data_IF_486665145207
#
_entry.id   IF_486665145207
#
_cell.length_a   1.000
_cell.length_b   1.000
_cell.length_c   1.000
_cell.angle_alpha   90.00
_cell.angle_beta   90.00
_cell.angle_gamma   90.00
#
_symmetry.space_group_name_H-M   'P 1'
#
loop_
_entity.id
_entity.type
_entity.pdbx_description
1 polymer ?
#
# COMPACT_ATOMS: atom_id res chain seq x y z
N UNK A 1 28.18 17.32 69.33
CA UNK A 1 28.87 15.77 69.12
C UNK A 1 27.77 14.92 68.62
N UNK A 2 26.88 14.30 67.59
CA UNK A 2 27.48 14.56 65.88
C UNK A 2 26.27 15.12 65.75
N UNK A 3 25.56 15.44 64.56
CA UNK A 3 24.87 15.54 63.74
C UNK A 3 23.69 14.82 63.39
N UNK A 4 22.32 14.74 63.30
CA UNK A 4 21.75 15.63 62.67
C UNK A 4 20.58 14.56 61.86
N UNK A 5 19.63 14.50 61.67
CA UNK A 5 18.41 14.74 60.65
C UNK A 5 17.94 13.81 59.97
N UNK A 6 16.88 13.33 60.45
CA UNK A 6 15.80 12.58 59.46
C UNK A 6 15.39 13.08 57.76
N UNK A 7 14.67 12.56 57.00
CA UNK A 7 13.30 12.28 56.36
C UNK A 7 13.50 11.42 54.92
N UNK A 8 12.16 11.36 54.59
CA UNK A 8 11.42 10.03 53.85
C UNK A 8 12.05 10.37 52.80
N UNK A 9 11.62 9.61 51.55
CA UNK A 9 10.81 9.42 50.16
C UNK A 9 11.52 10.31 48.81
N UNK A 10 12.12 9.36 47.94
CA UNK A 10 11.40 9.52 46.38
C UNK A 10 12.11 8.63 45.52
N UNK A 11 11.42 8.47 44.65
CA UNK A 11 11.80 7.58 43.43
C UNK A 11 12.06 8.48 42.16
N UNK A 12 13.20 7.74 41.98
CA UNK A 12 13.68 7.74 40.69
C UNK A 12 14.65 7.05 39.69
N UNK A 13 14.62 6.87 38.61
CA UNK A 13 15.57 6.16 37.90
C UNK A 13 17.01 5.81 37.81
N UNK A 14 17.04 4.77 37.59
CA UNK A 14 18.40 4.32 36.18
C UNK A 14 18.79 3.26 36.49
N UNK A 15 18.24 2.39 35.74
CA UNK A 15 18.84 1.21 34.84
C UNK A 15 19.41 1.57 33.81
N UNK A 16 20.83 1.39 33.58
CA UNK A 16 21.49 1.37 32.13
C UNK A 16 21.46 0.40 31.75
N UNK A 17 20.52 0.10 30.51
CA UNK A 17 20.91 -0.42 29.24
C UNK A 17 21.86 -0.01 28.47
N UNK A 18 22.99 -1.24 28.67
CA UNK A 18 24.38 -0.90 27.76
C UNK A 18 23.62 -1.61 26.64
N UNK A 19 23.54 -0.56 25.21
CA UNK A 19 23.10 -0.08 24.16
C UNK A 19 24.73 -1.40 23.52
N UNK A 20 24.17 -2.93 23.47
CA UNK A 20 25.09 -3.63 22.37
C UNK A 20 24.97 -3.49 21.17
N UNK A 21 26.18 -3.01 20.84
CA UNK A 21 26.41 -2.35 19.53
C UNK A 21 26.40 -4.04 18.29
N UNK A 22 25.30 -4.12 17.75
CA UNK A 22 25.04 -5.10 17.20
C UNK A 22 25.62 -5.05 15.71
N UNK A 23 27.01 -5.70 15.22
CA UNK A 23 27.11 -6.06 13.48
C UNK A 23 26.04 -6.16 12.77
N UNK A 24 26.53 -5.95 11.55
CA UNK A 24 25.37 -5.78 10.80
C UNK A 24 25.39 -7.35 10.69
N UNK A 25 24.07 -7.61 10.51
CA UNK A 25 23.40 -8.89 11.07
C UNK A 25 23.68 -10.15 9.58
N UNK A 26 23.83 -11.29 10.33
CA UNK A 26 24.63 -12.34 8.77
C UNK A 26 23.06 -12.51 8.47
N UNK A 27 23.14 -12.84 6.88
CA UNK A 27 22.61 -13.31 6.63
C UNK A 27 22.07 -14.10 6.88
N UNK A 28 20.98 -14.84 7.53
CA UNK A 28 20.45 -15.94 8.02
C UNK A 28 19.88 -16.23 6.89
N UNK A 29 20.88 -17.55 5.91
CA UNK A 29 20.78 -18.29 5.32
C UNK A 29 19.65 -19.64 5.20
N UNK A 30 18.36 -19.50 4.97
CA UNK A 30 17.63 -20.30 5.08
C UNK A 30 18.11 -21.49 3.77
N UNK A 31 19.04 -22.81 4.17
CA UNK A 31 18.79 -23.75 3.32
C UNK A 31 17.90 -24.17 2.71
N UNK A 32 17.65 -24.16 0.86
CA UNK A 32 16.59 -24.96 1.05
C UNK A 32 16.61 -26.59 1.26
N UNK A 33 15.52 -27.22 2.25
CA UNK A 33 15.58 -28.50 2.50
C UNK A 33 15.14 -29.12 1.03
N UNK A 34 16.00 -29.96 0.37
CA UNK A 34 15.32 -30.84 -0.67
C UNK A 34 14.86 -32.21 -0.34
N UNK A 35 14.31 -31.88 0.92
CA UNK A 35 13.35 -33.03 1.19
C UNK A 35 11.68 -32.21 1.21
N UNK A 36 12.02 -31.03 0.85
CA UNK A 36 10.95 -29.67 1.00
C UNK A 36 9.53 -30.65 0.42
N UNK A 37 8.27 -30.76 0.66
CA UNK A 37 7.31 -30.86 -0.66
C UNK A 37 7.21 -30.08 -1.38
N UNK A 38 7.59 -29.19 -1.43
CA UNK A 38 7.76 -28.12 -2.73
C UNK A 38 8.65 -27.84 -3.44
N UNK A 39 9.61 -28.51 -3.15
CA UNK A 39 11.12 -28.68 -4.34
C UNK A 39 10.69 -29.24 -5.61
N UNK A 40 10.69 -28.54 -6.28
CA UNK A 40 10.01 -29.66 -7.81
C UNK A 40 11.36 -30.37 -8.60
N UNK A 41 11.67 -31.24 -8.95
CA UNK A 41 12.63 -32.26 -9.11
C UNK A 41 12.24 -32.07 -10.97
N UNK A 42 13.16 -30.84 -10.93
CA UNK A 42 13.69 -30.63 -12.49
C UNK A 42 14.40 -31.72 -12.67
N UNK A 43 14.32 -33.26 -13.73
CA UNK A 43 14.85 -34.12 -14.46
C UNK A 43 16.02 -33.69 -14.49
N UNK A 44 17.45 -34.59 -13.95
CA UNK A 44 19.05 -33.87 -14.22
C UNK A 44 19.03 -34.25 -15.96
N UNK A 45 18.43 -34.81 -16.73
CA UNK A 45 18.38 -34.29 -17.67
C UNK A 45 18.02 -33.06 -18.37
N UNK A 46 17.67 -32.12 -17.71
CA UNK A 46 17.13 -31.06 -18.47
C UNK A 46 17.87 -29.76 -18.24
N UNK A 47 18.75 -30.36 -17.23
CA UNK A 47 19.43 -29.52 -16.49
C UNK A 47 21.09 -29.44 -16.80
N UNK A 48 21.20 -30.85 -17.72
CA UNK A 48 22.55 -31.36 -18.32
C UNK A 48 23.53 -30.06 -18.85
N UNK A 49 22.89 -29.41 -19.80
CA UNK A 49 23.58 -28.54 -20.55
C UNK A 49 23.72 -26.82 -19.89
N UNK A 50 23.20 -26.82 -18.44
CA UNK A 50 22.97 -25.17 -17.84
C UNK A 50 24.25 -25.80 -16.59
N UNK A 51 24.62 -24.29 -16.65
CA UNK A 51 25.77 -24.14 -15.21
C UNK A 51 24.75 -24.22 -13.94
N UNK A 52 25.50 -24.74 -12.83
CA UNK A 52 24.96 -24.31 -11.23
C UNK A 52 24.12 -23.42 -11.32
N UNK A 53 24.54 -22.24 -11.29
CA UNK A 53 23.93 -20.86 -11.58
C UNK A 53 22.59 -21.00 -12.19
N UNK A 54 22.80 -21.42 -13.63
CA UNK A 54 20.92 -21.33 -14.47
C UNK A 54 20.36 -22.49 -13.84
N UNK A 55 20.88 -23.58 -13.47
CA UNK A 55 19.92 -24.48 -12.68
C UNK A 55 19.36 -23.99 -11.25
N UNK A 56 20.45 -23.41 -10.47
CA UNK A 56 19.48 -22.81 -8.95
C UNK A 56 18.25 -21.39 -9.14
N UNK A 57 18.86 -20.77 -11.00
CA UNK A 57 17.68 -19.90 -11.04
C UNK A 57 16.54 -20.28 -11.63
N UNK A 58 16.25 -21.53 -12.37
CA UNK A 58 15.11 -22.48 -12.94
C UNK A 58 14.47 -22.45 -11.41
N UNK A 59 15.13 -23.46 -10.54
CA UNK A 59 14.38 -24.05 -9.78
C UNK A 59 13.83 -23.13 -8.33
N UNK A 60 14.40 -21.45 -8.11
CA UNK A 60 13.99 -20.39 -8.16
C UNK A 60 12.76 -19.37 -8.68
N UNK A 61 12.76 -19.74 -10.16
CA UNK A 61 11.90 -19.04 -10.49
C UNK A 61 10.49 -20.30 -10.64
N UNK A 62 10.81 -21.52 -10.71
CA UNK A 62 9.44 -22.17 -10.57
C UNK A 62 9.21 -22.08 -9.18
N UNK A 63 9.93 -21.88 -8.28
CA UNK A 63 9.04 -22.22 -6.66
C UNK A 63 8.35 -20.86 -6.48
N UNK A 64 8.98 -19.15 -7.26
CA UNK A 64 8.43 -17.97 -7.16
C UNK A 64 6.70 -18.18 -7.93
N UNK A 65 6.84 -18.87 -9.48
CA UNK A 65 5.99 -18.55 -9.84
C UNK A 65 4.66 -19.76 -9.22
N UNK A 66 5.03 -20.64 -8.29
CA UNK A 66 4.52 -20.82 -7.46
C UNK A 66 3.73 -20.60 -6.31
N UNK A 67 4.18 -19.94 -6.05
CA UNK A 67 4.18 -19.21 -4.58
C UNK A 67 3.30 -18.01 -4.84
N UNK A 68 3.16 -17.06 -6.12
CA UNK A 68 3.32 -15.85 -6.54
C UNK A 68 2.68 -15.92 -8.10
N UNK A 69 1.33 -15.45 -8.43
CA UNK A 69 0.60 -16.12 -9.41
C UNK A 69 0.41 -17.13 -9.87
N UNK A 70 -0.32 -17.85 -9.06
CA UNK A 70 -0.36 -19.29 -9.44
C UNK A 70 -1.32 -19.47 -10.10
N UNK A 71 -2.01 -18.66 -10.94
CA UNK A 71 -3.48 -18.69 -11.64
C UNK A 71 -2.25 -18.19 -13.31
N UNK A 72 -1.06 -17.18 -13.47
CA UNK A 72 -0.76 -17.10 -14.51
C UNK A 72 0.51 -17.38 -14.87
N UNK A 73 1.34 -16.82 -15.64
CA UNK A 73 2.68 -17.25 -16.24
C UNK A 73 3.40 -16.31 -16.32
N UNK A 74 3.85 -15.76 -14.56
CA UNK A 74 4.63 -14.07 -15.06
C UNK A 74 6.09 -14.12 -15.46
N UNK A 75 6.72 -13.40 -16.37
CA UNK A 75 7.89 -13.06 -16.41
C UNK A 75 8.46 -12.89 -14.92
N UNK A 76 9.99 -13.58 -14.68
CA UNK A 76 10.60 -13.48 -13.95
C UNK A 76 12.02 -12.58 -14.08
N UNK A 77 12.29 -11.57 -13.63
CA UNK A 77 13.36 -10.64 -13.93
C UNK A 77 13.91 -10.23 -12.03
N UNK A 78 15.26 -10.11 -13.18
CA UNK A 78 16.37 -10.05 -12.28
C UNK A 78 17.33 -8.85 -11.76
N UNK A 79 17.01 -8.27 -10.27
CA UNK A 79 17.23 -6.84 -10.27
C UNK A 79 18.64 -7.03 -9.19
N UNK A 80 19.72 -6.12 -9.89
CA UNK A 80 20.72 -5.87 -8.76
C UNK A 80 20.64 -4.56 -8.57
N UNK A 81 21.06 -4.42 -6.44
CA UNK A 81 21.18 -3.35 -6.63
C UNK A 81 22.12 -2.68 -7.00
N UNK A 82 22.34 -1.70 -7.84
CA UNK A 82 23.57 -1.01 -8.40
C UNK A 82 22.67 0.28 -9.39
N UNK A 83 23.06 1.49 -9.16
CA UNK A 83 23.08 2.24 -10.13
C UNK A 83 23.65 1.38 -11.83
N UNK A 84 22.72 2.01 -12.23
CA UNK A 84 22.92 1.63 -13.83
C UNK A 84 23.19 2.96 -14.56
N UNK A 85 24.73 2.23 -15.95
CA UNK A 85 24.73 3.65 -16.75
C UNK A 85 23.44 3.75 -17.38
N UNK A 86 22.23 3.18 -17.62
CA UNK A 86 20.76 3.52 -18.41
C UNK A 86 20.28 2.91 -16.96
N UNK A 87 18.92 3.79 -16.36
CA UNK A 87 17.69 3.34 -15.55
C UNK A 87 17.29 2.47 -16.16
N UNK A 88 17.09 0.89 -15.45
CA UNK A 88 15.37 -0.04 -16.02
C UNK A 88 14.18 0.95 -15.77
N UNK A 89 13.74 0.21 -17.26
CA UNK A 89 12.22 1.24 -17.23
C UNK A 89 11.52 -0.11 -17.65
N UNK A 90 10.39 -0.63 -16.40
CA UNK A 90 9.10 -1.11 -16.68
C UNK A 90 8.24 -0.43 -17.80
N UNK A 91 8.23 -0.75 -18.89
CA UNK A 91 7.15 0.05 -19.81
C UNK A 91 6.10 -1.04 -20.98
N UNK A 92 5.39 -0.39 -21.53
CA UNK A 92 4.74 -1.19 -22.16
C UNK A 92 5.45 -2.75 -22.57
N UNK A 93 6.53 -2.47 -23.39
CA UNK A 93 7.66 -3.78 -24.16
C UNK A 93 8.24 -4.44 -22.91
N UNK A 94 7.72 -4.69 -21.61
CA UNK A 94 8.29 -5.47 -20.44
C UNK A 94 7.08 -6.46 -20.63
N UNK A 95 5.79 -5.93 -20.85
CA UNK A 95 4.76 -6.54 -21.02
C UNK A 95 3.52 -7.62 -22.32
N UNK A 96 5.32 -7.80 -22.80
CA UNK A 96 4.75 -8.35 -24.39
C UNK A 96 4.79 -9.95 -24.39
N UNK A 97 5.67 -10.63 -23.17
CA UNK A 97 5.32 -11.96 -22.81
C UNK A 97 4.17 -12.43 -21.68
N UNK A 98 4.24 -11.72 -21.09
CA UNK A 98 3.49 -11.92 -19.99
C UNK A 98 2.58 -10.47 -19.18
N UNK A 99 1.26 -10.65 -18.76
CA UNK A 99 0.97 -9.03 -17.75
C UNK A 99 1.61 -9.27 -16.58
N UNK A 100 1.75 -10.44 -16.24
CA UNK A 100 2.44 -10.44 -14.47
C UNK A 100 4.01 -10.44 -15.22
N UNK A 101 4.39 -9.39 -14.00
CA UNK A 101 6.06 -9.62 -13.05
C UNK A 101 6.41 -9.87 -11.82
N UNK A 102 7.74 -11.02 -11.63
CA UNK A 102 7.31 -10.86 -10.42
C UNK A 102 9.25 -10.37 -10.88
N UNK A 103 9.61 -9.65 -9.61
CA UNK A 103 10.95 -8.83 -9.95
C UNK A 103 11.70 -9.19 -8.48
N UNK A 104 12.64 -9.74 -8.95
CA UNK A 104 13.98 -10.50 -7.60
C UNK A 104 15.42 -9.85 -7.89
N UNK A 105 15.77 -9.72 -6.30
CA UNK A 105 17.35 -9.89 -6.05
C UNK A 105 18.37 -10.67 -7.09
N UNK A 106 19.42 -9.91 -7.79
CA UNK A 106 20.15 -11.04 -8.68
C UNK A 106 21.30 -11.56 -7.94
N UNK A 107 20.96 -11.41 -6.74
CA UNK A 107 21.87 -13.18 -5.83
C UNK A 107 20.82 -14.57 -6.36
N UNK A 108 20.77 -15.01 -5.36
CA UNK A 108 20.01 -16.55 -5.18
C UNK A 108 18.86 -15.72 -5.78
N UNK A 109 18.00 -14.96 -6.45
CA UNK A 109 16.51 -14.56 -6.84
C UNK A 109 15.48 -14.93 -5.68
N UNK A 110 16.15 -15.70 -4.59
CA UNK A 110 15.13 -15.73 -3.42
C UNK A 110 14.49 -14.55 -2.98
N UNK A 111 14.79 -13.57 -3.12
CA UNK A 111 14.07 -12.32 -2.52
C UNK A 111 13.34 -11.89 -3.57
N UNK A 112 11.90 -12.08 -3.21
CA UNK A 112 10.81 -10.88 -3.78
C UNK A 112 11.22 -9.36 -3.48
N UNK A 113 11.17 -8.96 -4.64
CA UNK A 113 11.55 -7.42 -4.19
C UNK A 113 10.22 -6.45 -4.48
N UNK A 114 9.41 -6.76 -5.55
CA UNK A 114 8.01 -6.40 -6.08
C UNK A 114 7.86 -7.08 -7.01
N UNK A 115 6.06 -7.11 -7.06
CA UNK A 115 5.26 -7.92 -8.38
C UNK A 115 4.40 -6.68 -9.17
N UNK A 116 4.40 -7.14 -10.51
CA UNK A 116 3.83 -5.97 -11.15
C UNK A 116 2.75 -6.60 -12.12
N UNK A 117 1.37 -5.92 -11.84
CA UNK A 117 0.38 -7.33 -13.14
C UNK A 117 -0.33 -5.83 -14.11
N UNK A 118 -0.07 -5.65 -15.28
CA UNK A 118 -0.93 -4.75 -16.17
C UNK A 118 -1.79 -5.19 -16.80
N UNK A 119 -2.96 -4.60 -16.58
CA UNK A 119 -4.38 -4.44 -16.92
C UNK A 119 -4.46 -3.37 -18.51
N UNK A 120 -4.18 -4.11 -19.81
CA UNK A 120 -4.97 -3.11 -20.59
C UNK A 120 -5.96 -2.29 -20.52
N UNK A 121 -6.17 -1.39 -21.36
CA UNK A 121 -7.35 -0.59 -21.57
C UNK A 121 -8.45 -1.72 -22.53
N UNK A 122 -9.17 -2.42 -22.10
CA UNK A 122 -10.15 -3.31 -22.59
C UNK A 122 -11.60 -3.31 -21.45
N UNK A 123 -12.51 -2.62 -22.56
CA UNK A 123 -13.79 -2.36 -21.89
C UNK A 123 -14.58 -4.01 -21.94
N UNK A 124 -14.02 -4.67 -22.77
CA UNK A 124 -14.70 -6.38 -22.56
C UNK A 124 -14.01 -7.06 -21.32
N UNK A 125 -13.18 -6.38 -20.89
CA UNK A 125 -12.45 -7.40 -19.66
C UNK A 125 -13.19 -6.90 -18.67
N UNK A 126 -13.62 -7.84 -18.01
CA UNK A 126 -14.49 -7.23 -16.56
C UNK A 126 -13.58 -6.92 -15.52
N UNK A 127 -12.27 -7.58 -15.22
CA UNK A 127 -11.46 -7.10 -14.24
C UNK A 127 -11.32 -5.28 -14.63
N UNK A 128 -10.74 -5.21 -15.60
CA UNK A 128 -10.75 -3.97 -16.22
C UNK A 128 -11.61 -2.82 -16.20
N UNK A 129 -12.95 -3.56 -16.29
CA UNK A 129 -13.88 -2.42 -15.46
C UNK A 129 -14.59 -2.42 -14.00
N UNK A 130 -14.19 -3.41 -13.57
CA UNK A 130 -14.36 -3.60 -12.15
C UNK A 130 -13.01 -2.43 -11.03
N UNK A 131 -11.62 -2.66 -12.54
CA UNK A 131 -10.66 -1.60 -11.78
C UNK A 131 -11.06 -0.19 -12.10
N UNK A 132 -11.86 -0.01 -13.16
CA UNK A 132 -12.01 1.60 -13.23
C UNK A 132 -12.89 2.11 -12.45
N UNK A 133 -14.35 1.28 -12.01
CA UNK A 133 -14.85 1.70 -11.39
C UNK A 133 -14.48 1.64 -9.63
N UNK A 134 -13.77 1.09 -9.47
CA UNK A 134 -12.81 1.32 -8.26
C UNK A 134 -11.64 2.72 -7.95
N UNK A 135 -10.94 2.91 -9.38
CA UNK A 135 -10.20 4.42 -9.14
C UNK A 135 -11.06 5.17 -9.27
N UNK A 136 -12.13 5.46 -10.03
CA UNK A 136 -13.81 5.97 -10.15
C UNK A 136 -14.00 6.51 -8.96
N UNK A 137 -14.30 5.77 -7.69
CA UNK A 137 -15.08 6.13 -6.73
C UNK A 137 -13.85 6.77 -5.84
N UNK A 138 -12.60 5.93 -5.89
CA UNK A 138 -11.42 6.63 -4.62
C UNK A 138 -10.63 8.17 -5.11
N UNK A 139 -10.95 8.24 -7.06
CA UNK A 139 -10.75 9.61 -6.95
C UNK A 139 -11.65 10.45 -6.50
N UNK A 140 -12.25 10.50 -6.72
CA UNK A 140 -13.79 11.26 -6.00
C UNK A 140 -13.65 11.30 -4.40
N UNK A 141 -13.81 10.45 -3.92
CA UNK A 141 -13.36 10.62 -2.64
C UNK A 141 -11.91 11.18 -2.06
N UNK A 142 -10.89 10.81 -2.30
CA UNK A 142 -10.05 11.58 -2.43
C UNK A 142 -9.89 12.97 -2.56
N UNK A 143 -10.41 13.45 -3.41
CA UNK A 143 -10.76 14.77 -3.67
C UNK A 143 -11.92 15.27 -2.48
N UNK A 144 -12.74 14.36 -2.01
CA UNK A 144 -13.58 14.90 -0.88
C UNK A 144 -12.62 14.91 0.56
N UNK A 145 -12.10 14.51 0.52
CA UNK A 145 -11.43 13.85 1.87
C UNK A 145 -10.07 15.55 1.71
N UNK A 146 -9.38 15.62 2.81
CA UNK A 146 -8.82 16.63 3.46
C UNK A 146 -7.01 16.23 2.83
N UNK A 147 -6.41 17.14 2.16
CA UNK A 147 -5.13 17.24 1.70
C UNK A 147 -3.87 16.71 2.99
N UNK A 148 -3.62 15.40 2.80
CA UNK A 148 -2.76 15.26 4.21
C UNK A 148 -1.62 16.15 4.37
N UNK A 149 -1.03 16.30 5.32
CA UNK A 149 0.70 16.77 5.45
C UNK A 149 1.46 15.14 5.78
N UNK A 150 2.34 15.28 5.06
CA UNK A 150 3.49 14.06 4.90
C UNK A 150 5.25 15.10 4.71
N UNK A 151 5.90 14.37 5.67
CA UNK A 151 7.03 14.89 5.33
C UNK A 151 7.83 14.66 4.45
N UNK A 152 7.85 13.67 3.78
CA UNK A 152 8.36 12.84 2.42
C UNK A 152 7.58 13.58 1.23
N UNK A 153 5.99 13.89 1.66
CA UNK A 153 5.47 14.34 -0.01
C UNK A 153 6.19 15.80 -0.71
N UNK A 154 6.70 15.62 -1.41
CA UNK A 154 6.96 17.39 -2.52
C UNK A 154 6.06 17.52 -3.28
N UNK A 155 5.20 17.19 -4.02
CA UNK A 155 3.82 17.97 -4.76
C UNK A 155 2.78 17.16 -4.88
N UNK A 156 1.19 17.78 -5.40
CA UNK A 156 0.25 17.33 -5.43
C UNK A 156 -0.02 17.15 -4.14
N UNK A 157 -1.12 16.07 -4.53
CA UNK A 157 -2.22 15.82 -3.11
C UNK A 157 -2.25 14.42 -2.76
N UNK A 158 -2.41 14.30 -1.53
CA UNK A 158 -2.51 13.05 -0.64
C UNK A 158 -3.72 12.74 -0.06
N UNK A 159 -4.82 12.18 0.06
CA UNK A 159 -5.64 11.92 1.11
C UNK A 159 -5.79 10.41 1.50
N UNK A 160 -6.68 10.24 2.52
CA UNK A 160 -7.12 9.03 3.09
C UNK A 160 -8.59 8.40 2.90
N UNK A 161 -8.82 7.17 2.79
CA UNK A 161 -9.93 6.84 3.21
C UNK A 161 -10.17 5.65 3.73
N UNK A 162 -10.87 5.03 5.24
CA UNK A 162 -10.97 4.17 5.76
C UNK A 162 -10.46 4.77 7.42
N UNK A 163 -9.63 3.69 7.95
CA UNK A 163 -9.39 3.78 9.21
C UNK A 163 -7.95 4.65 9.47
N UNK A 164 -7.53 5.55 10.18
CA UNK A 164 -6.33 5.97 10.84
C UNK A 164 -6.32 5.89 12.21
N UNK A 165 -5.26 6.51 13.00
CA UNK A 165 -5.36 7.05 14.14
C UNK A 165 -5.76 8.35 14.75
N UNK A 166 -6.59 8.06 15.38
CA UNK A 166 -7.39 9.36 16.10
C UNK A 166 -6.26 10.79 16.69
N UNK A 167 -7.04 11.71 15.76
CA UNK A 167 -5.67 13.09 16.41
C UNK A 167 -7.10 13.97 16.88
N UNK A 168 -8.28 13.24 17.68
CA UNK A 168 -9.34 14.50 18.44
C UNK A 168 -9.03 14.21 19.69
N UNK A 169 -9.41 15.19 20.00
CA UNK A 169 -9.31 14.90 21.72
C UNK A 169 -10.10 13.77 22.34
N UNK A 170 -9.17 12.93 23.59
CA UNK A 170 -9.94 11.86 23.89
C UNK A 170 -10.09 10.61 22.58
N UNK A 171 -10.00 10.94 21.47
CA UNK A 171 -10.33 9.39 20.29
C UNK A 171 -8.76 8.64 20.31
N UNK A 172 -8.81 7.64 20.14
CA UNK A 172 -7.55 6.67 19.75
C UNK A 172 -7.69 6.67 18.67
N UNK A 173 -8.71 6.55 17.46
CA UNK A 173 -8.60 5.69 16.19
C UNK A 173 -10.03 6.37 16.05
N UNK A 174 -9.73 6.15 14.18
CA UNK A 174 -11.49 6.91 13.32
C UNK A 174 -11.27 7.20 12.11
N UNK A 175 -12.12 7.43 11.03
CA UNK A 175 -11.95 7.53 9.91
C UNK A 175 -11.12 8.37 9.15
N UNK A 176 -10.70 8.92 7.99
CA UNK A 176 -10.38 10.01 7.34
C UNK A 176 -10.98 10.87 7.30
N UNK A 177 -10.93 12.32 7.97
CA UNK A 177 -11.89 13.49 7.39
C UNK A 177 -11.60 13.60 6.16
N UNK A 178 -13.43 13.78 5.77
CA UNK A 178 -13.97 14.80 4.90
C UNK A 178 -13.43 16.46 4.91
N UNK A 179 -13.31 16.82 3.72
CA UNK A 179 -13.35 18.59 3.83
C UNK A 179 -14.45 19.24 4.82
N UNK A 180 -14.25 20.12 5.50
CA UNK A 180 -15.34 21.13 6.95
C UNK A 180 -16.40 21.64 5.63
N UNK A 181 -16.27 22.05 4.66
CA UNK A 181 -17.32 22.65 3.67
C UNK A 181 -17.66 22.18 2.42
N UNK A 182 -18.02 20.49 2.49
CA UNK A 182 -17.98 19.78 1.27
C UNK A 182 -19.29 19.93 1.19
N UNK A 183 -19.90 20.29 0.03
CA UNK A 183 -21.37 20.42 -0.26
C UNK A 183 -21.98 19.40 -0.15
N UNK A 184 -23.52 19.64 0.05
CA UNK A 184 -24.38 18.25 0.08
C UNK A 184 -24.56 17.39 -0.65
N UNK A 185 -24.79 18.14 -2.21
CA UNK A 185 -24.42 16.72 -3.26
C UNK A 185 -23.56 16.35 -3.18
N UNK A 186 -21.83 16.60 -3.03
CA UNK A 186 -20.93 15.62 -2.61
C UNK A 186 -20.98 14.90 -1.78
N UNK A 187 -21.35 15.07 -0.68
CA UNK A 187 -21.75 14.59 0.52
C UNK A 187 -22.55 13.19 -0.01
N UNK A 188 -23.87 13.25 -0.11
CA UNK A 188 -24.75 12.32 -0.93
C UNK A 188 -23.95 11.33 -1.55
N UNK A 189 -23.17 11.91 -2.86
CA UNK A 189 -22.16 11.44 -3.43
C UNK A 189 -21.03 10.49 -2.98
N UNK A 190 -20.43 10.76 -2.12
CA UNK A 190 -19.64 9.76 -0.82
C UNK A 190 -20.59 9.13 -0.03
N UNK A 191 -21.71 9.36 0.58
CA UNK A 191 -22.80 8.08 1.31
C UNK A 191 -22.66 7.06 0.13
N UNK A 192 -22.98 7.36 -1.34
CA UNK A 192 -23.16 6.36 -2.13
C UNK A 192 -21.80 5.46 -2.13
N UNK A 193 -20.70 6.12 -2.25
CA UNK A 193 -19.71 5.09 -2.32
C UNK A 193 -18.71 4.22 -1.31
N UNK A 194 -19.48 4.91 -0.02
CA UNK A 194 -19.45 4.08 1.19
C UNK A 194 -19.95 3.09 1.53
N UNK A 195 -21.10 2.80 0.97
CA UNK A 195 -22.41 1.63 0.52
C UNK A 195 -21.39 0.76 -0.78
N UNK A 196 -20.59 0.97 -1.64
CA UNK A 196 -19.93 0.31 -2.72
C UNK A 196 -18.72 -0.09 -2.03
N UNK A 197 -17.67 0.16 -0.99
CA UNK A 197 -16.52 0.05 -0.77
C UNK A 197 -16.39 -1.04 0.01
N UNK A 198 -17.35 -2.31 0.46
CA UNK A 198 -17.45 -3.85 0.40
C UNK A 198 -17.61 -4.10 -0.64
N UNK A 199 -17.60 -4.19 -1.88
CA UNK A 199 -17.55 -4.73 -2.98
C UNK A 199 -16.60 -4.52 -4.03
N UNK A 200 -15.80 -3.00 -3.22
CA UNK A 200 -14.33 -2.63 -3.69
C UNK A 200 -13.12 -3.71 -3.07
N UNK A 201 -13.36 -3.75 -1.86
CA UNK A 201 -12.72 -4.40 -0.84
C UNK A 201 -12.76 -6.02 -1.68
N UNK A 202 -13.52 -6.86 -1.80
CA UNK A 202 -13.94 -8.06 -2.16
C UNK A 202 -13.01 -7.83 -3.76
N UNK A 203 -13.09 -7.03 -4.73
CA UNK A 203 -12.14 -6.99 -5.69
C UNK A 203 -10.61 -6.62 -5.07
N UNK A 204 -10.37 -6.05 -4.34
CA UNK A 204 -9.00 -5.59 -3.71
C UNK A 204 -8.48 -6.97 -3.13
N UNK A 205 -9.73 -8.01 -2.84
CA UNK A 205 -9.23 -9.20 -2.23
C UNK A 205 -8.33 -10.36 -3.10
N UNK A 206 -9.20 -10.37 -4.61
CA UNK A 206 -9.14 -10.73 -5.59
C UNK A 206 -7.42 -10.51 -6.31
N UNK A 207 -7.58 -9.31 -6.39
CA UNK A 207 -6.03 -8.73 -6.94
C UNK A 207 -5.43 -9.09 -6.26
N UNK A 208 -5.23 -8.75 -4.91
CA UNK A 208 -4.19 -9.35 -3.56
C UNK A 208 -3.75 -10.78 -3.77
N UNK A 209 -5.07 -11.86 -4.05
CA UNK A 209 -4.88 -13.30 -4.41
C UNK A 209 -4.59 -13.70 -5.40
N UNK A 210 -4.39 -12.81 -6.30
CA UNK A 210 -3.57 -13.20 -7.83
C UNK A 210 -2.75 -12.96 -7.45
N UNK A 211 -1.87 -12.01 -6.93
CA UNK A 211 -0.45 -12.05 -6.23
C UNK A 211 0.40 -13.17 -5.87
N UNK A 212 -0.65 -13.23 -4.38
CA UNK A 212 -0.18 -13.95 -3.85
C UNK A 212 -1.43 -14.57 -2.78
N UNK A 213 -1.67 -15.52 -2.32
CA UNK A 213 -2.78 -16.02 -1.66
C UNK A 213 -1.86 -15.87 0.11
N UNK A 214 -0.82 -16.48 -0.11
CA UNK A 214 -0.40 -16.14 1.09
C UNK A 214 -0.15 -14.96 1.84
N UNK A 215 0.33 -13.83 1.16
CA UNK A 215 0.30 -12.37 1.64
C UNK A 215 -1.04 -11.83 1.85
N UNK A 216 -1.99 -12.54 1.01
CA UNK A 216 -3.63 -12.12 1.38
C UNK A 216 -4.04 -12.98 2.99
N UNK A 217 -3.68 -13.99 3.68
CA UNK A 217 -3.36 -14.41 4.54
C UNK A 217 -2.86 -13.75 5.56
N UNK A 218 -1.72 -13.25 5.36
CA UNK A 218 -0.81 -12.46 6.54
C UNK A 218 -1.48 -11.49 6.69
N UNK A 219 -2.04 -10.18 5.86
CA UNK A 219 -2.81 -9.01 5.63
C UNK A 219 -3.96 -9.33 6.60
N UNK A 220 -4.80 -10.35 6.26
CA UNK A 220 -5.88 -11.06 7.19
C UNK A 220 -5.52 -11.42 8.45
N UNK A 221 -4.76 -11.66 8.97
CA UNK A 221 -4.09 -12.22 10.17
C UNK A 221 -3.93 -10.62 10.97
N UNK A 222 -2.93 -10.10 10.11
CA UNK A 222 -2.24 -9.24 10.79
C UNK A 222 -3.84 -8.10 11.47
N UNK A 223 -4.71 -7.55 10.65
CA UNK A 223 -5.94 -7.41 11.34
C UNK A 223 -6.84 -7.66 11.98
N UNK A 224 -6.92 -9.41 12.06
CA UNK A 224 -7.74 -9.94 13.24
C UNK A 224 -7.00 -9.66 14.39
N UNK A 225 -5.61 -10.06 14.05
CA UNK A 225 -4.47 -10.31 15.61
C UNK A 225 -4.92 -8.97 16.35
N UNK A 226 -4.66 -7.92 15.70
CA UNK A 226 -4.96 -6.12 16.45
C UNK A 226 -6.35 -5.82 16.68
N UNK A 227 -7.35 -6.48 16.07
CA UNK A 227 -8.95 -6.24 16.01
C UNK A 227 -8.93 -4.57 15.36
N UNK A 228 -8.55 -4.59 14.03
CA UNK A 228 -8.70 -3.41 13.51
C UNK A 228 -9.33 -3.98 12.27
N UNK A 229 -10.83 -2.94 12.36
CA UNK A 229 -11.60 -2.89 11.18
C UNK A 229 -11.16 -2.68 9.67
N UNK A 230 -11.66 -3.31 8.74
CA UNK A 230 -11.80 -2.99 7.11
C UNK A 230 -11.74 -1.12 6.63
N UNK A 231 -10.86 -0.75 5.76
CA UNK A 231 -11.18 0.29 5.56
C UNK A 231 -12.23 0.44 4.84
N UNK A 232 -13.07 -0.56 4.33
CA UNK A 232 -14.22 -0.60 3.99
C UNK A 232 -15.32 -0.81 5.18
N UNK A 233 -15.37 -0.58 6.04
CA UNK A 233 -16.21 -0.62 7.27
C UNK A 233 -16.23 0.66 7.84
N UNK A 234 -17.98 0.73 8.06
CA UNK A 234 -18.51 2.14 8.75
C UNK A 234 -17.86 1.95 9.93
N UNK A 235 -18.30 1.54 11.35
CA UNK A 235 -17.51 1.65 12.42
C UNK A 235 -16.63 0.46 12.64
N UNK A 236 -16.32 0.45 13.46
CA UNK A 236 -14.56 0.24 14.46
C UNK A 236 -15.32 -1.14 14.61
N UNK A 237 -16.39 -1.61 15.50
CA UNK A 237 -16.74 -2.64 15.48
C UNK A 237 -17.01 -3.89 14.26
N UNK A 238 -17.49 -2.78 13.42
CA UNK A 238 -18.26 -3.33 11.86
C UNK A 238 -16.87 -4.76 11.54
N UNK A 239 -15.99 -4.88 12.47
CA UNK A 239 -15.01 -5.73 12.01
C UNK A 239 -15.06 -7.35 11.56
N UNK A 240 -16.30 -7.69 11.86
CA UNK A 240 -16.62 -8.88 12.26
C UNK A 240 -17.57 -8.68 10.58
N UNK A 241 -17.96 -7.64 10.37
CA UNK A 241 -19.04 -7.55 9.15
C UNK A 241 -18.18 -7.72 7.72
N UNK A 242 -16.88 -8.25 7.96
CA UNK A 242 -15.98 -8.45 7.10
C UNK A 242 -14.90 -9.41 7.23
N UNK A 243 -15.44 -10.61 6.91
CA UNK A 243 -14.66 -11.86 7.29
C UNK A 243 -12.92 -12.03 6.88
N UNK A 244 -13.00 -11.39 5.70
CA UNK A 244 -11.40 -11.27 5.13
C UNK A 244 -11.13 -9.70 4.60
N UNK A 245 -10.73 -9.11 5.76
CA UNK A 245 -10.34 -7.59 5.32
C UNK A 245 -8.50 -7.48 4.93
N UNK A 246 -8.57 -6.54 3.99
CA UNK A 246 -7.11 -6.95 3.33
C UNK A 246 -6.31 -4.99 3.63
N UNK A 247 -6.77 -4.16 4.39
CA UNK A 247 -5.97 -3.17 4.35
C UNK A 247 -7.09 -2.19 5.44
N UNK A 248 -6.64 -1.85 6.42
CA UNK A 248 -7.11 -0.18 7.72
C UNK A 248 -7.65 0.57 6.59
N UNK A 249 -6.76 1.11 5.99
CA UNK A 249 -7.07 2.19 4.87
C UNK A 249 -6.61 2.36 3.37
N UNK A 250 -6.72 3.35 3.00
CA UNK A 250 -6.42 3.69 1.32
C UNK A 250 -5.60 5.18 1.57
N UNK A 251 -4.74 5.31 0.87
CA UNK A 251 -4.09 6.41 0.61
C UNK A 251 -4.21 6.98 -0.71
N UNK A 252 -4.62 8.21 -1.63
CA UNK A 252 -5.16 8.33 -2.49
C UNK A 252 -4.09 9.49 -3.04
N UNK A 253 -3.75 9.22 -4.00
CA UNK A 253 -2.61 10.83 -4.68
C UNK A 253 -3.13 10.92 -5.94
N UNK A 254 -3.00 12.63 -6.14
CA UNK A 254 -3.82 13.42 -7.38
C UNK A 254 -2.69 14.10 -7.39
N UNK A 255 -2.82 15.05 -9.06
CA UNK A 255 -2.37 15.98 -9.16
C UNK A 255 -0.91 16.27 -8.98
N UNK A 256 0.02 15.45 -9.82
CA UNK A 256 1.25 15.86 -9.63
C UNK A 256 1.85 15.07 -8.84
N UNK A 257 1.24 14.20 -7.71
CA UNK A 257 1.91 13.49 -6.21
C UNK A 257 3.39 13.08 -6.95
N UNK A 258 4.23 13.91 -6.18
CA UNK A 258 5.58 12.49 -5.63
C UNK A 258 5.97 12.96 -4.48
N UNK A 259 7.07 12.22 -4.15
CA UNK A 259 7.58 12.24 -2.92
C UNK A 259 9.24 11.98 -2.76
N UNK A 260 9.74 11.85 -1.69
CA UNK A 260 11.22 11.76 -1.68
C UNK A 260 11.53 9.74 -1.31
N UNK A 261 12.35 9.62 -1.93
CA UNK A 261 12.79 8.04 -1.25
C UNK A 261 12.39 7.86 -0.10
N UNK A 262 11.38 6.59 0.44
CA UNK A 262 11.44 6.40 1.57
C UNK A 262 11.19 4.77 1.78
N UNK A 263 11.20 3.99 2.80
CA UNK A 263 10.97 2.81 3.34
C UNK A 263 9.30 3.21 4.44
N UNK A 264 8.36 2.41 4.11
CA UNK A 264 7.39 2.68 4.75
C UNK A 264 7.77 2.07 6.11
N UNK A 265 6.97 2.11 7.46
CA UNK A 265 6.94 1.39 8.66
C UNK A 265 5.44 1.14 8.80
N UNK A 266 4.45 0.64 7.90
CA UNK A 266 3.64 0.41 8.40
C UNK A 266 3.74 -1.66 8.96
N UNK A 267 2.61 -1.80 8.98
CA UNK A 267 2.65 -3.62 9.64
C UNK A 267 2.74 -4.74 8.52
N UNK A 268 2.50 -4.14 7.58
CA UNK A 268 1.90 -4.88 6.13
C UNK A 268 3.29 -5.44 5.71
N UNK A 269 4.12 -6.57 5.51
CA UNK A 269 4.63 -6.87 4.69
C UNK A 269 4.85 -6.36 3.22
N UNK A 270 3.69 -6.44 2.53
CA UNK A 270 3.56 -6.03 1.26
C UNK A 270 2.72 -4.57 1.01
N UNK A 271 3.11 -3.92 0.76
CA UNK A 271 1.84 -2.87 0.47
C UNK A 271 1.54 -2.91 -1.83
N UNK A 272 0.27 -2.87 -1.26
CA UNK A 272 -0.45 -3.18 -2.49
C UNK A 272 -0.78 -1.32 -3.29
N UNK A 273 -0.63 -1.72 -4.38
CA UNK A 273 -1.42 -0.50 -5.09
C UNK A 273 -1.21 -0.39 -6.43
N UNK A 274 -2.53 1.03 -7.00
CA UNK A 274 -3.28 1.10 -8.08
C UNK A 274 -2.97 1.96 -8.60
N UNK A 275 -2.56 2.54 -10.25
CA UNK A 275 -1.74 3.30 -10.80
C UNK A 275 -2.23 3.46 -12.45
N UNK A 276 -3.15 4.50 -12.73
CA UNK A 276 -3.55 4.99 -13.79
C UNK A 276 -3.60 6.56 -14.32
N UNK A 277 -3.30 7.01 -15.23
CA UNK A 277 -4.03 8.11 -15.68
C UNK A 277 -5.38 8.20 -15.87
N UNK A 278 -6.15 9.48 -15.11
CA UNK A 278 -7.42 10.01 -15.02
C UNK A 278 -7.97 11.09 -15.85
N UNK A 279 -9.52 11.13 -15.71
CA UNK A 279 -10.35 12.20 -16.26
C UNK A 279 -10.23 12.88 -14.93
N UNK A 280 -10.01 14.70 -14.41
CA UNK A 280 -10.07 14.45 -13.40
C UNK A 280 -11.88 14.92 -12.91
N UNK A 281 -12.47 14.97 -13.55
CA UNK A 281 -13.99 15.49 -13.90
C UNK A 281 -14.49 14.46 -13.07
N UNK A 282 -14.09 12.90 -13.87
CA UNK A 282 -15.25 11.96 -13.88
C UNK A 282 -14.56 11.01 -12.82
N UNK A 283 -13.01 10.99 -12.87
CA UNK A 283 -12.13 10.03 -12.06
C UNK A 283 -11.46 8.73 -12.93
N UNK A 284 -12.30 8.83 -14.27
CA UNK A 284 -12.69 7.48 -15.17
C UNK A 284 -10.47 7.47 -15.51
N UNK A 285 -10.33 6.33 -15.88
CA UNK A 285 -9.14 5.89 -16.20
C UNK A 285 -9.24 6.34 -18.14
N UNK A 286 -8.13 6.45 -18.44
CA UNK A 286 -7.82 7.62 -19.35
C UNK A 286 -6.39 6.85 -19.99
N UNK A 287 -6.04 7.10 -21.02
CA UNK A 287 -4.51 7.13 -21.53
C UNK A 287 -3.58 8.44 -20.94
N UNK A 288 -2.58 8.23 -21.03
CA UNK A 288 -1.69 8.93 -20.53
C UNK A 288 -1.92 10.17 -21.97
N UNK A 289 -1.16 11.56 -21.03
CA UNK A 289 -1.29 12.38 -22.70
C UNK A 289 -0.33 12.13 -23.14
N UNK A 290 1.21 11.44 -23.00
CA UNK A 290 2.01 11.34 -23.84
C UNK A 290 2.42 10.34 -23.44
N UNK A 291 3.86 9.48 -24.14
CA UNK A 291 4.14 8.92 -24.10
C UNK A 291 5.91 8.70 -24.06
N UNK A 292 5.88 9.57 -22.74
CA UNK A 292 7.28 10.21 -22.52
C UNK A 292 7.73 9.13 -21.31
N UNK A 293 8.92 9.28 -21.02
CA UNK A 293 9.26 8.79 -19.47
C UNK A 293 9.64 9.65 -18.79
N UNK A 294 9.45 9.33 -17.62
CA UNK A 294 10.00 10.31 -15.87
C UNK A 294 8.90 10.43 -15.15
N UNK A 295 7.53 10.30 -15.09
CA UNK A 295 6.78 10.04 -14.51
C UNK A 295 6.51 8.53 -13.54
N UNK A 296 6.86 8.35 -12.52
CA UNK A 296 7.06 6.32 -12.27
C UNK A 296 6.81 6.37 -10.95
N UNK A 297 6.97 5.10 -10.77
CA UNK A 297 7.01 4.53 -9.25
C UNK A 297 8.48 4.07 -9.39
N UNK A 298 9.34 4.71 -8.28
CA UNK A 298 10.75 4.70 -8.61
C UNK A 298 11.36 3.65 -7.01
N UNK A 299 12.43 2.42 -7.58
CA UNK A 299 12.88 1.66 -6.47
C UNK A 299 14.31 2.12 -7.14
N UNK A 300 14.56 3.18 -5.92
CA UNK A 300 16.46 3.87 -6.39
C UNK A 300 17.44 2.89 -6.17
N UNK A 301 17.40 2.15 -5.49
CA UNK A 301 18.73 1.01 -4.99
C UNK A 301 18.54 0.05 -5.96
N UNK A 302 17.56 -0.24 -6.72
CA UNK A 302 17.92 -1.01 -7.90
C UNK A 302 17.69 -0.10 -9.03
N UNK A 303 17.46 1.18 -9.31
CA UNK A 303 17.49 1.91 -10.59
C UNK A 303 16.49 1.38 -11.64
N UNK A 304 15.63 1.39 -11.20
CA UNK A 304 14.29 1.00 -11.47
C UNK A 304 13.06 1.97 -11.37
N UNK A 305 12.47 2.41 -12.68
CA UNK A 305 11.34 2.92 -12.63
C UNK A 305 9.87 1.61 -13.00
N UNK A 306 9.16 2.11 -12.71
CA UNK A 306 7.81 1.66 -13.44
C UNK A 306 7.10 2.88 -14.03
N UNK A 307 7.27 3.19 -15.54
CA UNK A 307 6.76 4.37 -16.21
C UNK A 307 5.40 4.69 -16.57
N UNK A 308 4.84 5.74 -15.72
CA UNK A 308 3.30 5.79 -15.96
C UNK A 308 2.98 6.15 -17.19
N UNK A 309 3.93 7.39 -17.77
CA UNK A 309 3.20 7.74 -19.05
C UNK A 309 3.74 6.71 -20.32
N UNK A 310 4.53 5.28 -20.23
CA UNK A 310 4.58 4.22 -21.12
C UNK A 310 3.77 3.16 -20.51
N UNK A 311 2.74 2.92 -19.66
CA UNK A 311 2.38 2.18 -19.34
C UNK A 311 0.58 2.61 -20.15
N UNK A 312 -0.43 2.52 -20.86
CA UNK A 312 -1.56 3.07 -21.27
C UNK A 312 -2.73 2.09 -20.63
N UNK A 313 -2.76 2.01 -19.29
CA UNK A 313 -3.39 1.44 -18.84
C UNK A 313 -3.48 1.48 -17.19
N UNK A 314 -3.94 0.44 -16.40
CA UNK A 314 -4.08 -0.08 -14.93
C UNK A 314 -2.81 -0.62 -14.60
N UNK A 315 -1.73 -0.28 -13.65
CA UNK A 315 -0.57 -1.03 -13.39
C UNK A 315 -0.88 -1.21 -11.56
N UNK A 316 -1.31 -2.12 -11.32
CA UNK A 316 -1.29 -3.19 -9.84
C UNK A 316 0.46 -3.66 -9.36
N UNK A 317 0.97 -2.97 -8.29
CA UNK A 317 2.07 -3.24 -7.86
C UNK A 317 1.71 -3.48 -6.64
N UNK A 318 2.39 -4.82 -6.12
CA UNK A 318 2.26 -5.27 -4.83
C UNK A 318 3.92 -5.49 -4.63
N UNK A 319 4.52 -4.93 -3.29
CA UNK A 319 5.71 -4.53 -2.86
C UNK A 319 6.35 -4.63 -1.91
N UNK A 320 7.29 -4.67 -1.19
CA UNK A 320 7.48 -4.93 0.26
C UNK A 320 8.26 -3.17 0.64
N UNK A 321 6.90 -2.69 0.88
CA UNK A 321 7.39 -0.99 0.77
C UNK A 321 7.87 -1.08 2.20
N UNK A 322 8.57 -1.38 3.00
CA UNK A 322 9.24 -1.77 4.65
C UNK A 322 10.66 -1.97 4.31
N UNK A 323 11.17 -2.78 3.32
CA UNK A 323 12.11 -3.48 2.95
C UNK A 323 13.19 -2.62 1.79
N UNK A 324 12.28 -1.88 0.92
CA UNK A 324 12.85 -1.71 -0.02
C UNK A 324 12.11 -0.24 -0.37
N UNK A 325 13.10 0.96 -0.74
CA UNK A 325 13.18 2.11 -0.78
C UNK A 325 12.43 2.42 -1.95
N UNK A 326 11.31 3.64 -1.84
CA UNK A 326 10.74 3.56 -3.18
C UNK A 326 10.23 4.78 -3.12
N UNK A 327 9.87 5.66 -4.24
CA UNK A 327 9.12 7.31 -3.99
C UNK A 327 8.35 7.16 -5.31
N UNK A 328 7.31 7.71 -5.61
CA UNK A 328 6.83 8.38 -6.90
C UNK A 328 7.83 9.83 -7.48
N UNK A 329 8.30 9.40 -8.18
CA UNK A 329 9.16 10.90 -9.37
C UNK A 329 8.06 11.38 -10.20
N UNK A 330 8.08 12.98 -9.85
CA UNK A 330 7.08 13.95 -10.14
C UNK A 330 7.44 13.71 -11.69
N UNK A 331 6.33 14.39 -12.37
CA UNK A 331 6.35 14.20 -13.59
C UNK A 331 7.03 15.22 -14.82
N UNK A 332 7.44 15.10 -15.75
CA UNK A 332 7.77 16.02 -16.78
C UNK A 332 6.60 17.06 -17.42
N UNK A 333 7.55 17.81 -18.30
CA UNK A 333 5.59 18.44 -18.28
C UNK A 333 5.03 17.97 -19.41
N UNK A 334 4.92 17.16 -20.38
CA UNK A 334 4.22 16.58 -20.97
C UNK A 334 3.09 15.66 -20.10
N UNK A 335 3.89 15.26 -19.28
CA UNK A 335 2.75 14.48 -18.48
C UNK A 335 2.20 14.84 -16.91
N UNK A 336 1.85 16.11 -17.00
CA UNK A 336 1.60 16.77 -15.56
C UNK A 336 0.31 16.96 -15.85
N UNK A 337 0.02 17.35 -14.95
CA UNK A 337 -1.63 17.16 -14.15
C UNK A 337 -2.03 19.02 -15.44
N UNK A 338 -2.93 18.59 -16.04
CA UNK A 338 -3.90 19.73 -16.75
C UNK A 338 -5.55 19.85 -16.47
N UNK A 339 -5.87 20.65 -16.96
CA UNK A 339 -7.56 20.87 -16.64
C UNK A 339 -8.60 19.17 -16.53
N UNK A 340 -8.07 18.75 -17.59
CA UNK A 340 -8.81 17.44 -18.08
C UNK A 340 -7.75 16.14 -17.44
N UNK A 341 -6.73 16.00 -17.33
CA UNK A 341 -6.08 14.86 -16.90
C UNK A 341 -5.18 14.75 -15.93
N UNK A 342 -5.24 14.06 -15.33
CA UNK A 342 -4.11 13.75 -13.70
C UNK A 342 -3.44 12.42 -13.52
N UNK A 343 -2.72 12.36 -12.68
CA UNK A 343 -2.42 11.13 -12.54
C UNK A 343 -2.56 10.40 -11.26
N UNK A 344 -3.56 9.34 -10.95
CA UNK A 344 -4.08 8.38 -9.71
C UNK A 344 -3.04 7.80 -9.61
N UNK A 345 -2.73 7.50 -7.97
CA UNK A 345 -2.24 6.20 -7.35
C UNK A 345 -2.80 6.41 -6.17
N UNK A 346 -3.30 4.91 -5.82
CA UNK A 346 -3.73 4.25 -4.76
C UNK A 346 -3.00 3.60 -3.59
N UNK A 347 -2.91 3.12 -2.86
CA UNK A 347 -2.02 2.15 -1.81
C UNK A 347 -2.72 1.84 -1.00
N UNK A 348 -2.92 0.68 -0.38
CA UNK A 348 -4.09 -0.36 0.68
C UNK A 348 -2.66 -1.15 1.72
N UNK A 349 -3.13 0.01 2.69
CA UNK A 349 -2.22 -0.03 3.75
C UNK A 349 -2.72 -0.86 5.51
N UNK A 350 -2.08 -1.42 5.85
CA UNK A 350 -2.03 -1.42 7.96
C UNK A 350 -1.41 -0.46 8.50
N UNK A 351 -1.96 0.36 9.01
CA UNK A 351 -1.19 2.25 8.80
C UNK A 351 -0.37 1.32 10.47
N UNK A 352 0.87 1.50 10.96
CA UNK A 352 1.36 1.40 12.02
C UNK A 352 0.87 2.31 13.26
N UNK A 353 0.62 3.41 12.92
CA UNK A 353 -0.11 4.54 14.05
C UNK A 353 -1.14 3.67 14.55
N UNK A 354 -2.45 3.44 13.60
CA UNK A 354 -3.44 2.43 13.86
C UNK A 354 -3.23 1.57 14.68
N UNK A 355 -2.18 0.34 14.39
CA UNK A 355 -1.66 -0.53 15.11
C UNK A 355 -1.17 -0.43 16.58
N UNK A 356 -0.37 0.71 16.46
CA UNK A 356 0.21 0.97 18.17
C UNK A 356 -1.09 1.42 18.64
N UNK A 357 -2.24 2.19 18.18
CA UNK A 357 -3.48 2.74 19.11
C UNK A 357 -4.54 1.53 19.46
N UNK A 358 -4.78 0.84 18.39
CA UNK A 358 -5.71 -0.70 18.46
C UNK A 358 -5.67 -1.58 19.25
N UNK A 359 -4.00 -1.65 20.23
CA UNK A 359 -3.32 -2.60 21.10
C UNK A 359 -4.38 -1.85 23.00
N UNK A 360 -4.57 -0.61 22.79
CA UNK A 360 -5.35 0.45 23.95
C UNK A 360 -6.83 0.03 23.59
N UNK A 361 -7.09 -0.13 22.61
CA UNK A 361 -8.97 -0.49 22.13
C UNK A 361 -8.84 -1.76 22.51
N UNK A 362 -8.36 -2.63 22.18
CA UNK A 362 -8.84 -4.45 22.07
C UNK A 362 -9.32 -4.93 23.29
N UNK A 363 -8.93 -4.40 24.33
CA UNK A 363 -9.37 -4.88 25.65
C UNK A 363 -10.49 -4.16 26.17
N UNK A 364 -11.23 -3.10 26.01
CA UNK A 364 -12.09 -2.43 25.95
C UNK A 364 -13.72 -2.81 25.98
N UNK A 365 -14.67 -2.33 26.55
CA UNK A 365 -16.06 -2.76 26.26
C UNK A 365 -16.14 -2.27 24.92
N UNK A 366 -17.55 -2.74 23.88
CA UNK A 366 -17.85 -2.07 22.87
C UNK A 366 -18.49 -0.43 23.30
N UNK A 367 -19.13 -0.29 24.34
CA UNK A 367 -19.15 1.42 24.98
C UNK A 367 -17.98 2.35 24.92
N UNK A 368 -17.09 1.57 25.21
CA UNK A 368 -16.07 2.22 25.51
C UNK A 368 -15.54 2.83 24.51
N UNK A 369 -15.07 1.61 23.69
CA UNK A 369 -14.62 1.81 21.73
C UNK A 369 -14.95 2.87 21.29
N UNK A 370 -16.61 2.86 21.22
CA UNK A 370 -17.15 3.79 20.95
C UNK A 370 -17.21 5.11 21.27
N UNK A 371 -16.77 5.22 22.44
CA UNK A 371 -16.54 6.58 23.29
C UNK A 371 -15.25 7.00 22.50
N UNK A 372 -14.03 6.30 21.92
CA UNK A 372 -12.43 6.33 21.86
C UNK A 372 -12.15 6.19 20.23
N UNK A 373 -13.31 5.68 19.79
CA UNK A 373 -13.13 5.91 18.48
C UNK A 373 -14.19 6.63 17.89
N UNK A 374 -13.93 7.40 16.23
CA UNK A 374 -14.57 8.34 15.56
C UNK A 374 -14.92 7.83 14.00
N UNK A 375 -16.34 7.46 13.75
CA UNK A 375 -16.85 6.61 12.36
C UNK A 375 -17.01 7.93 11.93
N UNK A 376 -17.63 7.78 10.43
CA UNK A 376 -17.65 9.07 9.33
C UNK A 376 -18.87 9.45 9.39
N UNK A 377 -20.37 8.88 10.05
CA UNK A 377 -21.27 9.69 10.39
C UNK A 377 -20.53 10.85 11.05
N UNK A 378 -20.16 10.49 12.88
CA UNK A 378 -20.10 11.50 13.49
C UNK A 378 -18.76 12.53 13.02
N UNK A 379 -17.77 12.53 11.92
CA UNK A 379 -17.28 13.64 11.30
C UNK A 379 -18.16 14.26 10.60
N UNK A 380 -19.00 14.03 9.44
CA UNK A 380 -19.79 14.51 8.72
C UNK A 380 -20.90 15.13 10.09
N UNK A 381 -21.18 14.81 10.91
CA UNK A 381 -22.22 15.69 11.76
C UNK A 381 -21.24 16.58 12.97
N UNK A 382 -19.77 16.11 12.89
CA UNK A 382 -19.65 17.57 13.58
C UNK A 382 -19.17 18.68 13.26
N UNK A 383 -20.10 19.82 12.42
CA UNK A 383 -19.87 21.13 11.83
C UNK A 383 -20.16 21.95 13.30
N UNK A 384 -18.88 23.12 12.93
CA UNK A 384 -19.96 24.04 14.59
C UNK A 384 -21.03 25.02 13.43
N UNK A 385 -22.25 24.77 13.77
CA UNK A 385 -23.34 25.50 13.80
C UNK A 385 -22.99 27.18 13.96
N UNK A 386 -22.65 27.97 12.63
CA UNK A 386 -22.72 29.03 12.28
C UNK A 386 -24.17 30.10 12.91
N UNK A 387 -23.61 30.07 14.54
CA UNK A 387 -24.17 31.31 15.07
C UNK A 387 -24.69 32.07 14.20
N UNK A 388 -25.75 32.03 13.80
CA UNK A 388 -26.47 33.42 12.90
C UNK A 388 -26.50 34.44 13.91
N UNK A 389 -25.51 35.24 13.36
CA UNK A 389 -25.74 36.81 14.23
C UNK A 389 -27.13 37.53 13.67
N UNK A 390 -28.06 37.18 14.72
CA UNK A 390 -29.04 38.29 14.52
C UNK A 390 -28.65 39.46 15.04
N UNK A 391 -28.97 40.24 13.67
CA UNK A 391 -28.95 41.32 13.40
C UNK A 391 -30.10 42.25 14.13
#
# INVERSE_FOLDING_TARGET
MDASTSISLNASNLVSLNVLSETPGSEEEYELDEQDPGCVDLSAEACKPLSERACKTLKNSVHHTKSYYPSSTPLVLKMTKRIKKKTFSIDIRTFTCSLDLIITNSGSGKKILFLVSYTPPDPSNPIYNRLCELIEDLAVMGNHCSNLKNKEKLSGRMSGVGFQGGYEDGKTAGTYATQKNLPPAQQALDDIFQQKLASHNELVKECIRHFSPDAHEQKRKALEDFSIPSWSNKEWESSKNNPEPVASNVIVTLNDFSNKPHCEKDKNVFTYGIFSYINRKTGSPILPPSNEFGHALRFPDYDCNIEFGRLPGIVEVFWKSNDISHHTVGPPAELKTTKDTTHHGCSFQISHTLVSRSISLKDLSPDKKKQKTMCQSERSSTKPTKKQKVS
#
